data_IF_072324708252
#
_entry.id   IF_072324708252
#
_cell.length_a   1.000
_cell.length_b   1.000
_cell.length_c   1.000
_cell.angle_alpha   90.00
_cell.angle_beta   90.00
_cell.angle_gamma   90.00
#
_symmetry.space_group_name_H-M   'P 1'
#
loop_
_entity.id
_entity.type
_entity.pdbx_description
1 polymer ?
#
# COMPACT_ATOMS: atom_id res chain seq x y z
N UNK A 1 27.96 18.35 5.26
CA UNK A 1 27.41 17.39 6.22
C UNK A 1 27.08 16.42 5.32
N UNK A 2 27.27 14.67 5.88
CA UNK A 2 26.97 13.69 5.16
C UNK A 2 25.54 13.53 5.06
N UNK A 3 24.90 13.52 3.81
CA UNK A 3 23.66 13.69 3.46
C UNK A 3 22.98 12.38 4.10
N UNK A 4 21.60 12.47 4.98
CA UNK A 4 21.29 11.60 5.21
C UNK A 4 20.94 10.75 4.19
N UNK A 5 21.46 8.94 4.66
CA UNK A 5 21.06 8.02 4.10
C UNK A 5 20.00 7.85 3.45
N UNK A 6 20.37 7.75 2.00
CA UNK A 6 18.41 7.54 1.13
C UNK A 6 18.27 6.28 1.47
N UNK A 7 17.11 6.22 2.37
CA UNK A 7 16.22 4.98 2.80
C UNK A 7 15.14 4.46 1.48
N UNK A 8 14.92 3.20 1.32
CA UNK A 8 14.05 2.71 0.49
C UNK A 8 12.35 2.78 0.97
N UNK A 9 11.70 2.64 -0.07
CA UNK A 9 10.49 2.67 -0.10
C UNK A 9 9.71 1.88 -1.01
N UNK A 10 8.18 1.57 -0.23
CA UNK A 10 7.76 0.26 -1.42
C UNK A 10 8.24 0.93 -2.93
N UNK A 11 7.71 1.73 -3.44
CA UNK A 11 7.87 2.35 -4.46
C UNK A 11 9.23 2.40 -4.93
N UNK A 12 10.11 2.95 -4.53
CA UNK A 12 11.50 2.90 -5.17
C UNK A 12 12.02 1.03 -5.24
N UNK A 13 11.59 0.46 -4.02
CA UNK A 13 11.95 -1.19 -4.33
C UNK A 13 11.47 -1.95 -5.85
N UNK A 14 9.66 -1.87 -5.36
CA UNK A 14 9.27 -2.28 -6.89
C UNK A 14 10.36 -1.61 -8.43
N UNK A 15 10.43 -0.22 -8.43
CA UNK A 15 11.09 0.74 -9.37
C UNK A 15 12.81 -0.16 -9.80
N UNK A 16 12.85 -0.82 -8.56
CA UNK A 16 14.34 -1.62 -8.75
C UNK A 16 13.83 -3.12 -9.38
N UNK A 17 13.05 -3.52 -8.46
CA UNK A 17 12.50 -4.89 -8.79
C UNK A 17 12.14 -4.85 -10.72
N UNK A 18 11.67 -3.87 -11.40
CA UNK A 18 11.60 -3.75 -12.56
C UNK A 18 12.43 -3.38 -13.46
N UNK A 19 13.44 -2.33 -12.65
CA UNK A 19 14.69 -1.41 -13.73
C UNK A 19 15.82 -1.14 -12.66
N UNK A 20 16.97 -1.44 -12.62
CA UNK A 20 18.17 -0.49 -11.77
C UNK A 20 18.42 0.84 -12.11
N UNK A 21 17.90 0.91 -13.31
CA UNK A 21 17.97 2.56 -13.93
C UNK A 21 16.68 3.18 -13.57
N UNK A 22 15.79 2.85 -13.34
CA UNK A 22 14.33 3.24 -12.76
C UNK A 22 15.12 3.69 -11.32
N UNK A 23 15.41 2.66 -10.48
CA UNK A 23 15.71 2.80 -9.00
C UNK A 23 16.57 4.27 -8.82
N UNK A 24 17.67 3.71 -10.03
CA UNK A 24 18.57 5.32 -9.64
C UNK A 24 17.79 6.54 -9.90
N UNK A 25 17.84 6.86 -11.23
CA UNK A 25 16.81 8.16 -11.39
C UNK A 25 15.80 8.65 -10.32
N UNK A 26 15.08 7.42 -9.97
CA UNK A 26 14.32 8.11 -8.83
C UNK A 26 14.80 8.25 -7.50
N UNK A 27 16.18 8.03 -6.99
CA UNK A 27 17.25 8.34 -6.23
C UNK A 27 17.70 9.52 -5.95
N UNK A 28 18.53 9.35 -7.46
CA UNK A 28 19.65 10.54 -7.45
C UNK A 28 19.44 11.47 -8.72
N UNK A 29 18.55 11.61 -9.53
CA UNK A 29 17.63 12.61 -11.08
C UNK A 29 16.28 12.46 -10.40
N UNK A 30 15.19 12.98 -9.40
CA UNK A 30 14.00 12.67 -9.67
C UNK A 30 13.45 13.59 -11.15
N UNK A 31 13.83 14.32 -11.07
CA UNK A 31 13.46 15.08 -12.38
C UNK A 31 13.89 14.94 -13.96
N UNK A 32 14.13 13.34 -13.69
CA UNK A 32 15.00 13.18 -15.16
C UNK A 32 13.55 12.89 -16.23
N UNK A 33 13.83 13.48 -17.30
CA UNK A 33 12.81 13.56 -18.24
C UNK A 33 12.13 12.04 -18.48
N UNK A 34 12.86 11.15 -18.45
CA UNK A 34 12.60 9.68 -18.34
C UNK A 34 11.14 8.92 -17.42
N UNK A 35 11.22 10.30 -16.06
CA UNK A 35 10.26 9.90 -15.30
C UNK A 35 9.50 10.34 -15.32
N UNK A 36 9.39 11.66 -16.27
CA UNK A 36 7.91 12.16 -16.53
C UNK A 36 7.14 11.84 -16.79
N UNK A 37 5.65 11.64 -16.56
CA UNK A 37 4.35 11.44 -16.76
C UNK A 37 4.03 11.49 -18.21
N UNK A 38 3.29 10.75 -18.32
CA UNK A 38 2.48 10.78 -20.19
C UNK A 38 0.80 11.16 -19.21
N UNK A 39 0.24 12.02 -20.26
CA UNK A 39 -1.32 11.80 -19.82
C UNK A 39 -2.34 10.47 -19.24
N UNK A 40 -1.49 9.83 -20.21
CA UNK A 40 -2.33 8.12 -19.79
C UNK A 40 -1.83 7.61 -18.62
N UNK A 41 -0.53 7.56 -18.26
CA UNK A 41 -0.10 7.50 -17.13
C UNK A 41 -0.73 8.27 -15.90
N UNK A 42 -1.02 9.03 -15.58
CA UNK A 42 -1.59 10.57 -14.82
C UNK A 42 -2.55 10.02 -14.92
N UNK A 43 -4.24 9.63 -15.74
CA UNK A 43 -5.29 8.87 -15.72
C UNK A 43 -4.89 7.46 -15.33
N UNK A 44 -3.90 6.72 -15.23
CA UNK A 44 -4.21 5.58 -14.88
C UNK A 44 -4.17 5.70 -12.85
N UNK A 45 -3.03 6.54 -12.45
CA UNK A 45 -2.84 6.91 -11.28
C UNK A 45 -4.06 7.36 -10.82
N UNK A 46 -5.00 8.50 -11.61
CA UNK A 46 -5.99 8.99 -10.76
C UNK A 46 -7.00 7.92 -10.65
N UNK A 47 -7.52 6.87 -11.65
CA UNK A 47 -8.26 6.13 -11.70
C UNK A 47 -7.91 5.37 -10.14
N UNK A 48 -6.57 4.43 -10.45
CA UNK A 48 -5.71 4.03 -9.10
C UNK A 48 -6.10 4.82 -7.55
N UNK A 49 -6.63 6.32 -7.72
CA UNK A 49 -6.32 6.66 -6.11
C UNK A 49 -8.01 6.77 -6.20
N UNK A 50 -9.28 7.01 -7.05
CA UNK A 50 -10.26 6.77 -7.05
C UNK A 50 -10.85 5.59 -6.38
N UNK A 51 -10.08 3.77 -7.21
CA UNK A 51 -10.63 2.83 -6.66
C UNK A 51 -9.95 2.45 -5.00
N UNK A 52 -8.66 2.82 -4.84
CA UNK A 52 -8.27 2.88 -3.44
C UNK A 52 -9.26 4.02 -2.56
N UNK A 53 -9.70 4.90 -2.62
CA UNK A 53 -10.83 5.46 -1.89
C UNK A 53 -12.12 4.76 -2.08
N UNK A 54 -12.46 4.03 -3.21
CA UNK A 54 -13.69 3.17 -2.90
C UNK A 54 -13.47 2.33 -1.95
N UNK A 55 -12.25 1.23 -1.79
CA UNK A 55 -12.01 0.03 -1.20
C UNK A 55 -12.50 0.45 0.26
N UNK A 56 -12.04 1.59 0.56
CA UNK A 56 -12.24 1.48 1.71
C UNK A 56 -13.62 1.31 2.46
N UNK A 57 -13.97 1.62 1.83
CA UNK A 57 -15.81 1.33 2.05
C UNK A 57 -16.26 -0.27 2.29
N UNK A 58 -15.17 -0.99 1.87
CA UNK A 58 -14.94 -3.03 2.20
C UNK A 58 -14.75 -3.05 3.43
N UNK A 59 -14.03 -1.98 4.40
CA UNK A 59 -13.60 -2.29 5.35
C UNK A 59 -13.80 -1.48 6.13
N UNK A 60 -15.01 -0.92 6.45
CA UNK A 60 -15.64 0.25 7.33
C UNK A 60 -14.72 0.65 8.64
N UNK A 61 -15.34 1.86 9.10
CA UNK A 61 -15.06 2.31 10.42
C UNK A 61 -13.41 2.71 10.92
N UNK A 62 -12.91 2.79 9.57
CA UNK A 62 -11.38 3.25 10.10
C UNK A 62 -11.19 4.43 9.42
N UNK A 63 -9.76 4.90 9.60
CA UNK A 63 -9.22 6.10 9.87
C UNK A 63 -8.17 6.31 9.05
N UNK A 64 -8.23 7.00 8.10
CA UNK A 64 -7.23 7.65 7.16
C UNK A 64 -5.68 8.18 7.73
N UNK A 65 -5.08 7.96 7.05
CA UNK A 65 -3.43 8.34 7.50
C UNK A 65 -3.13 10.09 6.53
N UNK A 66 -4.41 11.02 6.73
CA UNK A 66 -4.25 12.18 5.60
C UNK A 66 -3.09 13.16 6.09
N UNK A 67 -2.04 12.93 5.35
CA UNK A 67 -0.89 14.08 5.53
C UNK A 67 -0.08 13.69 4.05
N UNK A 68 0.39 14.81 3.97
CA UNK A 68 1.39 14.95 2.39
C UNK A 68 2.52 14.08 2.37
N UNK A 69 2.80 13.75 0.78
CA UNK A 69 3.11 12.43 0.35
C UNK A 69 4.55 12.45 0.85
N UNK A 70 5.40 13.51 1.07
CA UNK A 70 7.14 13.19 1.69
C UNK A 70 7.41 13.46 3.20
N UNK A 71 6.21 13.46 3.72
CA UNK A 71 5.90 13.25 5.82
C UNK A 71 6.04 12.08 6.01
N UNK A 72 6.91 11.44 5.44
CA UNK A 72 7.05 9.66 5.66
C UNK A 72 7.26 9.53 7.03
N UNK A 73 8.09 10.47 8.18
CA UNK A 73 7.97 10.15 9.86
C UNK A 73 6.98 10.74 10.41
N UNK A 74 6.58 11.31 10.31
CA UNK A 74 4.93 11.60 10.57
C UNK A 74 3.58 10.84 9.85
N UNK A 75 3.57 10.47 8.98
CA UNK A 75 2.75 9.19 8.64
C UNK A 75 3.17 8.09 9.49
N UNK A 76 4.46 7.54 9.87
CA UNK A 76 4.79 6.66 10.56
C UNK A 76 4.08 7.11 11.87
N UNK A 77 4.38 8.16 12.49
CA UNK A 77 3.82 8.41 13.63
C UNK A 77 2.26 8.62 14.08
N UNK A 78 1.64 9.19 13.19
CA UNK A 78 0.30 9.25 13.17
C UNK A 78 -0.51 7.74 13.13
N UNK A 79 0.19 6.59 12.17
CA UNK A 79 0.30 5.07 12.23
C UNK A 79 0.00 4.76 13.26
N UNK A 80 0.97 4.73 14.18
CA UNK A 80 1.22 4.21 15.28
C UNK A 80 -0.17 4.81 16.80
N UNK A 81 -0.32 5.96 16.33
CA UNK A 81 -1.17 6.40 17.84
C UNK A 81 -2.92 5.96 17.10
N UNK A 82 -3.08 5.68 15.63
CA UNK A 82 -4.20 4.98 15.24
C UNK A 82 -3.92 4.03 15.68
N UNK A 83 -3.03 2.38 15.76
CA UNK A 83 -2.74 1.58 16.56
C UNK A 83 -3.47 1.20 17.75
N UNK A 84 -2.84 2.46 18.70
CA UNK A 84 -2.84 2.33 20.03
C UNK A 84 -4.01 2.65 20.30
N UNK A 85 -5.48 3.01 19.42
CA UNK A 85 -6.53 3.80 19.53
C UNK A 85 -7.54 2.00 19.21
N UNK A 86 -6.69 1.07 18.82
CA UNK A 86 -7.62 0.00 18.28
C UNK A 86 -8.67 0.17 17.54
N UNK A 87 -8.25 1.03 16.58
CA UNK A 87 -9.83 1.17 15.35
C UNK A 87 -9.31 -0.05 14.41
N UNK A 88 -10.84 -0.45 13.84
CA UNK A 88 -11.30 -1.35 13.00
C UNK A 88 -10.43 -1.44 11.81
N UNK A 89 -9.84 -0.46 11.15
CA UNK A 89 -8.96 -0.24 9.91
C UNK A 89 -7.96 1.09 10.18
N UNK A 90 -6.96 0.74 9.84
CA UNK A 90 -6.12 2.11 9.34
C UNK A 90 -6.25 2.53 7.65
N UNK A 91 -6.18 3.17 7.08
CA UNK A 91 -6.24 3.49 5.43
C UNK A 91 -5.00 4.28 5.31
N UNK A 92 -4.51 4.02 4.06
CA UNK A 92 -2.75 4.15 4.14
C UNK A 92 -1.84 4.44 5.04
N UNK A 93 -1.98 3.54 6.06
CA UNK A 93 -0.85 3.32 7.31
C UNK A 93 0.18 3.33 6.79
N UNK A 94 1.39 3.98 7.44
CA UNK A 94 2.95 3.77 7.27
C UNK A 94 3.80 3.15 8.00
N UNK A 95 4.41 2.60 8.08
CA UNK A 95 5.93 1.63 9.15
C UNK A 95 6.69 2.02 8.19
N UNK A 96 8.08 1.94 9.01
CA UNK A 96 9.51 1.52 9.24
C UNK A 96 10.23 1.01 9.82
N UNK A 97 10.74 0.13 9.08
CA UNK A 97 12.03 -1.15 9.82
C UNK A 97 12.96 -1.42 8.53
N UNK A 98 14.22 -0.90 9.55
CA UNK A 98 15.72 -1.54 8.78
C UNK A 98 15.64 -0.91 7.27
N UNK A 99 15.45 0.88 8.05
CA UNK A 99 15.86 2.26 6.70
C UNK A 99 14.42 1.77 5.31
N UNK A 100 13.62 0.83 5.76
CA UNK A 100 12.80 0.90 4.63
C UNK A 100 11.60 1.26 4.92
N UNK A 101 11.12 2.39 4.22
CA UNK A 101 9.43 2.63 4.24
C UNK A 101 8.36 1.77 3.53
N UNK A 102 7.10 1.21 4.28
CA UNK A 102 6.26 0.59 3.26
C UNK A 102 5.21 1.23 4.43
N UNK A 103 4.18 2.32 2.83
CA UNK A 103 2.72 2.23 2.81
C UNK A 103 1.94 1.06 2.41
N UNK A 104 1.09 0.66 3.53
CA UNK A 104 -0.54 -0.27 2.93
C UNK A 104 -1.53 0.88 2.92
N UNK A 105 -2.50 -0.04 2.02
CA UNK A 105 -3.61 1.23 1.37
C UNK A 105 -4.44 0.36 2.45
N UNK A 106 -4.78 -0.55 3.16
CA UNK A 106 -5.35 -1.01 4.04
C UNK A 106 -5.30 -2.18 5.31
N UNK A 107 -4.75 -1.12 6.34
CA UNK A 107 -4.50 -2.04 7.51
C UNK A 107 -5.75 -2.52 8.48
N UNK A 108 -6.43 -3.72 7.94
CA UNK A 108 -7.03 -4.23 8.82
C UNK A 108 -7.20 -5.27 9.97
N UNK A 109 -8.01 -5.41 11.26
CA UNK A 109 -7.89 -5.93 12.00
C UNK A 109 -8.08 -7.72 11.59
N UNK A 110 -7.61 -8.57 11.89
CA UNK A 110 -7.67 -9.77 12.07
C UNK A 110 -9.01 -9.99 12.54
N UNK A 111 -10.56 -10.97 12.18
CA UNK A 111 -11.64 -11.21 12.62
C UNK A 111 -11.30 -12.28 13.54
N UNK A 112 -10.36 -13.31 12.53
CA UNK A 112 -9.86 -14.79 12.80
C UNK A 112 -9.23 -15.04 14.19
N UNK A 113 -8.16 -14.28 14.27
CA UNK A 113 -7.11 -14.23 15.09
C UNK A 113 -7.07 -13.78 16.40
N UNK A 114 -8.30 -13.96 17.45
CA UNK A 114 -8.44 -13.30 18.58
C UNK A 114 -8.39 -11.88 18.87
N UNK A 115 -8.52 -11.47 18.11
CA UNK A 115 -8.76 -9.48 17.78
C UNK A 115 -6.97 -9.18 17.72
N UNK A 116 -6.18 -9.67 17.65
CA UNK A 116 -4.87 -9.08 17.99
C UNK A 116 -3.75 -8.91 16.69
N UNK A 117 -4.61 -9.76 15.70
CA UNK A 117 -3.73 -10.02 14.49
C UNK A 117 -4.25 -8.99 13.23
N UNK A 118 -3.67 -8.76 12.25
CA UNK A 118 -3.81 -7.42 11.38
C UNK A 118 -3.67 -8.23 9.71
N UNK A 119 -4.40 -7.92 9.10
CA UNK A 119 -4.98 -8.10 7.58
C UNK A 119 -4.04 -7.24 7.06
N UNK A 120 -3.21 -7.22 5.67
CA UNK A 120 -2.63 -6.35 4.92
C UNK A 120 -3.35 -6.39 3.68
N UNK A 121 -4.17 -5.16 3.00
CA UNK A 121 -4.78 -5.21 1.86
C UNK A 121 -4.13 -4.28 1.23
N UNK A 122 -3.32 -4.82 -0.31
CA UNK A 122 -3.35 -3.87 -1.75
C UNK A 122 -4.10 -4.05 -2.50
N UNK A 123 -4.83 -2.48 -2.20
CA UNK A 123 -5.66 -3.07 -3.97
C UNK A 123 -5.43 -1.91 -5.11
N UNK A 124 -5.60 -3.28 -5.99
CA UNK A 124 -5.04 -2.92 -7.23
C UNK A 124 -6.31 -2.13 -8.12
N UNK A 125 -6.15 -1.30 -9.10
CA UNK A 125 -7.27 -0.76 -10.18
C UNK A 125 -6.76 -1.42 -11.52
N UNK A 126 -6.52 -2.98 -10.96
CA UNK A 126 -7.00 -4.31 -12.11
C UNK A 126 -8.01 -4.87 -11.85
N UNK A 127 -8.73 -5.46 -13.28
CA UNK A 127 -9.85 -6.88 -12.68
C UNK A 127 -9.36 -8.54 -12.74
N UNK A 128 -7.61 -7.98 -12.30
CA UNK A 128 -7.71 -9.43 -11.60
C UNK A 128 -6.12 -9.51 -10.90
N UNK A 129 -6.23 -10.31 -9.80
CA UNK A 129 -4.76 -10.34 -9.23
C UNK A 129 -3.55 -10.59 -10.19
N UNK A 130 -2.72 -9.86 -10.39
CA UNK A 130 -1.10 -10.04 -11.45
C UNK A 130 -0.15 -11.16 -10.41
N UNK A 131 0.92 -11.71 -11.04
CA UNK A 131 2.00 -11.92 -10.55
C UNK A 131 2.81 -10.74 -9.63
N UNK A 132 2.91 -9.83 -10.87
CA UNK A 132 3.44 -8.15 -10.42
C UNK A 132 3.30 -7.60 -9.70
N UNK A 133 1.54 -8.19 -8.47
CA UNK A 133 1.06 -7.32 -7.85
C UNK A 133 1.88 -8.16 -6.10
N UNK A 134 2.27 -9.22 -6.26
CA UNK A 134 2.56 -10.09 -5.23
C UNK A 134 3.82 -9.45 -4.12
N UNK A 135 5.00 -8.83 -5.00
CA UNK A 135 6.04 -7.86 -4.47
C UNK A 135 6.00 -6.49 -3.84
N UNK A 136 4.47 -5.91 -4.05
CA UNK A 136 3.58 -5.09 -2.91
C UNK A 136 3.57 -5.70 -1.43
N UNK A 137 2.63 -6.61 -1.61
CA UNK A 137 2.27 -7.46 -0.59
C UNK A 137 3.75 -8.04 0.27
N UNK A 138 4.52 -8.48 -0.02
CA UNK A 138 5.82 -8.86 0.28
C UNK A 138 6.56 -7.81 0.71
N UNK A 139 7.05 -6.74 0.58
CA UNK A 139 8.00 -5.94 0.91
C UNK A 139 7.14 -5.35 1.99
N UNK A 140 5.34 -5.01 2.15
CA UNK A 140 4.77 -4.29 3.12
C UNK A 140 4.75 -5.46 4.50
N UNK A 141 4.52 -6.59 4.00
CA UNK A 141 4.49 -7.32 4.94
C UNK A 141 5.85 -7.76 5.40
N UNK A 142 6.57 -7.59 4.90
CA UNK A 142 8.24 -7.65 5.36
C UNK A 142 8.35 -6.56 6.60
N UNK A 143 7.97 -5.59 6.13
CA UNK A 143 8.26 -4.23 6.84
C UNK A 143 7.82 -4.16 8.09
N UNK A 144 5.95 -4.28 7.81
CA UNK A 144 5.31 -4.06 9.01
C UNK A 144 5.95 -5.89 10.14
N UNK A 145 5.96 -6.54 9.38
CA UNK A 145 6.49 -7.62 10.67
C UNK A 145 8.03 -6.98 11.56
N UNK A 146 8.65 -6.72 10.76
CA UNK A 146 10.18 -5.81 11.02
C UNK A 146 9.93 -4.78 11.98
N UNK A 147 8.40 -4.11 11.90
CA UNK A 147 8.40 -3.24 13.19
C UNK A 147 7.72 -3.84 14.09
N UNK A 148 7.50 -4.95 14.03
CA UNK A 148 6.38 -5.36 15.43
C UNK A 148 5.18 -5.70 15.14
N UNK A 149 4.60 -5.56 14.06
CA UNK A 149 3.27 -5.46 13.88
C UNK A 149 2.74 -7.45 13.36
N UNK A 150 2.46 -8.13 14.09
CA UNK A 150 1.27 -9.24 13.79
C UNK A 150 0.41 -9.21 13.25
N UNK A 151 1.22 -9.47 11.23
CA UNK A 151 0.32 -9.84 10.14
C UNK A 151 0.13 -11.00 9.95
N UNK A 152 -1.16 -11.27 9.99
CA UNK A 152 -1.65 -12.81 9.67
C UNK A 152 -1.91 -13.37 8.07
N UNK A 153 -2.39 -12.18 7.64
CA UNK A 153 -2.96 -12.24 5.71
C UNK A 153 -2.27 -11.09 5.28
N UNK A 154 -2.34 -11.44 3.83
CA UNK A 154 -1.81 -10.68 3.29
C UNK A 154 -2.75 -10.85 1.81
N UNK A 155 -3.33 -9.67 1.52
CA UNK A 155 -4.53 -9.49 0.49
C UNK A 155 -4.26 -8.79 -0.69
N UNK A 156 -5.02 -9.28 -1.82
CA UNK A 156 -4.54 -8.14 -2.86
C UNK A 156 -5.96 -8.20 -3.58
N UNK A 157 -6.98 -6.62 -3.47
CA UNK A 157 -8.08 -6.42 -3.35
C UNK A 157 -8.20 -5.82 -5.00
N UNK A 158 -8.73 -5.97 -5.89
CA UNK A 158 -8.98 -5.58 -7.14
C UNK A 158 -10.32 -5.56 -7.32
N UNK A 159 -10.70 -4.89 -8.99
CA UNK A 159 -12.11 -4.92 -9.58
C UNK A 159 -12.32 -6.29 -9.54
N UNK A 160 -13.64 -6.16 -9.59
CA UNK A 160 -14.65 -7.81 -9.93
C UNK A 160 -14.92 -7.30 -11.91
N UNK A 161 -14.38 -8.56 -12.56
CA UNK A 161 -14.80 -8.24 -13.88
C UNK A 161 -15.99 -8.47 -14.31
N UNK A 162 -17.07 -9.20 -13.17
CA UNK A 162 -18.37 -9.39 -12.92
C UNK A 162 -19.22 -8.10 -12.55
N UNK A 163 -18.83 -7.48 -12.17
CA UNK A 163 -19.67 -6.45 -11.55
C UNK A 163 -20.12 -5.31 -12.71
N UNK A 164 -21.68 -4.64 -12.50
CA UNK A 164 -22.32 -4.43 -13.76
C UNK A 164 -22.94 -3.24 -13.04
N UNK A 165 -22.94 -1.61 -13.88
CA UNK A 165 -23.42 -0.50 -13.25
C UNK A 165 -25.00 -0.91 -13.65
N UNK A 166 -25.49 -0.64 -12.96
CA UNK A 166 -26.00 0.68 -11.55
C UNK A 166 -25.67 0.25 -10.48
N UNK A 167 -25.38 -1.45 -10.49
CA UNK A 167 -25.40 -2.12 -9.26
C UNK A 167 -24.10 -2.31 -9.10
N UNK A 168 -23.07 -1.70 -7.73
CA UNK A 168 -21.93 -1.67 -7.28
C UNK A 168 -21.56 -2.59 -5.96
N UNK A 169 -22.50 -2.99 -5.78
CA UNK A 169 -22.43 -3.57 -4.22
C UNK A 169 -21.26 -5.14 -4.02
N UNK A 170 -21.18 -5.75 -5.13
CA UNK A 170 -19.90 -6.65 -5.58
C UNK A 170 -18.82 -6.27 -6.03
N UNK A 171 -18.08 -4.91 -6.16
CA UNK A 171 -17.14 -4.18 -6.98
C UNK A 171 -15.84 -4.46 -6.90
N UNK A 172 -15.16 -5.12 -5.92
CA UNK A 172 -14.08 -6.14 -5.31
C UNK A 172 -14.33 -7.30 -5.54
N UNK A 173 -13.33 -8.12 -5.77
CA UNK A 173 -12.72 -9.42 -5.18
C UNK A 173 -11.67 -8.97 -4.58
N UNK A 174 -10.95 -10.19 -3.35
CA UNK A 174 -10.07 -10.11 -2.11
C UNK A 174 -9.45 -11.38 -2.05
N UNK A 175 -7.68 -11.94 -2.95
CA UNK A 175 -7.16 -12.62 -3.01
C UNK A 175 -6.55 -13.07 -1.98
N UNK A 176 -6.85 -13.91 -0.90
CA UNK A 176 -5.18 -14.12 -0.21
C UNK A 176 -4.05 -14.54 -0.61
N UNK A 177 -2.62 -13.95 -0.35
CA UNK A 177 -1.41 -14.48 -0.60
C UNK A 177 -0.73 -14.38 0.36
N UNK A 178 -1.24 -14.68 1.18
CA UNK A 178 -0.29 -15.29 2.53
C UNK A 178 0.55 -16.35 2.62
N UNK A 179 -0.27 -17.36 1.27
CA UNK A 179 -0.03 -18.91 1.46
C UNK A 179 1.81 -18.71 0.07
N UNK A 180 1.65 -17.81 -0.14
CA UNK A 180 2.64 -17.56 -1.85
C UNK A 180 3.88 -17.22 -1.35
#
# INVERSE_FOLDING_TARGET
MPSKPVRLSKSRYLSGLQCHKQLWWRVHEPDAPELALTPGQENLFAQGKEVGERARGQVPGGELIDLPFYEYDNKVAATREALNRGLPAIYEAWFLAEDTYAGVDILARDPGGGGRGHVVIEVKASNSRKPEHLPDAAVQVYVLRRAGLQVERAEVMHLNPECRYPDLSNLFVRDDVTPL
#
